data_IF_649844567071
#
_entry.id   IF_649844567071
#
_cell.length_a   1.000
_cell.length_b   1.000
_cell.length_c   1.000
_cell.angle_alpha   90.00
_cell.angle_beta   90.00
_cell.angle_gamma   90.00
#
_symmetry.space_group_name_H-M   'P 1'
#
loop_
_entity.id
_entity.type
_entity.pdbx_description
1 polymer ?
#
# COMPACT_ATOMS: atom_id res chain seq x y z
N UNK A 1 -3.01 -10.02 -16.74
CA UNK A 1 -1.66 -10.30 -16.85
C UNK A 1 -1.48 -11.76 -16.51
N UNK A 2 -0.17 -12.77 -17.09
CA UNK A 2 -0.57 -13.96 -16.76
C UNK A 2 -0.53 -14.65 -15.74
N UNK A 3 -1.32 -15.53 -15.17
CA UNK A 3 -1.10 -15.66 -13.39
C UNK A 3 0.18 -15.71 -12.75
N UNK A 4 0.17 -14.40 -11.96
CA UNK A 4 1.05 -14.37 -10.61
C UNK A 4 1.99 -13.24 -11.78
N UNK A 5 2.12 -12.51 -12.64
CA UNK A 5 2.34 -11.64 -13.44
C UNK A 5 1.95 -10.06 -12.83
N UNK A 6 2.60 -9.00 -13.22
CA UNK A 6 2.10 -7.67 -13.15
C UNK A 6 2.45 -7.01 -14.29
N UNK A 7 1.15 -5.92 -14.88
CA UNK A 7 1.54 -5.48 -15.96
C UNK A 7 2.25 -3.88 -14.99
N UNK A 8 3.15 -3.01 -15.60
CA UNK A 8 3.20 -1.73 -15.19
C UNK A 8 2.78 -0.67 -16.39
N UNK A 9 3.05 0.19 -16.18
CA UNK A 9 2.76 1.37 -17.13
C UNK A 9 3.40 2.62 -16.42
N UNK A 10 3.76 3.69 -16.87
CA UNK A 10 4.64 5.00 -16.01
C UNK A 10 4.53 6.38 -17.22
N UNK A 11 3.27 6.98 -16.16
CA UNK A 11 3.08 8.07 -17.14
C UNK A 11 3.99 9.34 -16.65
N UNK A 12 3.46 10.87 -16.80
CA UNK A 12 4.24 11.97 -16.38
C UNK A 12 2.96 12.19 -15.05
N UNK A 13 3.07 12.78 -13.85
CA UNK A 13 2.64 13.15 -13.45
C UNK A 13 2.19 14.62 -13.53
N UNK A 14 1.79 15.31 -12.23
CA UNK A 14 1.43 16.91 -12.84
C UNK A 14 2.23 17.63 -12.21
N UNK A 15 3.50 17.14 -10.85
CA UNK A 15 4.29 17.99 -10.80
C UNK A 15 5.35 17.58 -11.23
N UNK A 16 6.71 18.59 -11.20
CA UNK A 16 8.05 18.38 -11.40
C UNK A 16 8.52 17.60 -10.71
N UNK A 17 8.88 16.38 -11.71
CA UNK A 17 10.44 15.12 -10.89
C UNK A 17 8.60 13.70 -10.31
N UNK A 18 7.51 13.90 -11.12
CA UNK A 18 6.85 13.02 -10.56
C UNK A 18 6.02 12.70 -11.62
N UNK A 19 5.89 11.11 -11.29
CA UNK A 19 5.61 10.04 -12.32
C UNK A 19 3.95 9.02 -11.61
N UNK A 20 3.24 8.99 -12.50
CA UNK A 20 2.42 7.47 -12.15
C UNK A 20 2.68 6.65 -12.63
N UNK A 21 2.97 5.60 -11.78
CA UNK A 21 2.73 4.23 -11.77
C UNK A 21 1.91 3.32 -11.77
N UNK A 22 1.02 2.82 -12.89
CA UNK A 22 0.05 2.04 -12.82
C UNK A 22 0.74 0.52 -12.88
N UNK A 23 -0.17 -0.15 -11.62
CA UNK A 23 0.04 -1.36 -11.69
C UNK A 23 -0.93 -2.42 -11.63
N UNK A 24 -0.68 -3.65 -13.29
CA UNK A 24 -2.43 -4.65 -12.62
C UNK A 24 -1.81 -5.66 -12.33
N UNK A 25 -2.61 -6.10 -12.22
CA UNK A 25 -2.17 -7.73 -10.96
C UNK A 25 -3.38 -8.26 -10.70
N UNK A 26 -3.45 -9.69 -10.20
CA UNK A 26 -4.20 -10.32 -9.22
C UNK A 26 -4.20 -9.97 -7.95
N UNK A 27 -5.35 -9.71 -7.71
CA UNK A 27 -4.96 -9.48 -5.92
C UNK A 27 -4.43 -10.91 -5.18
N UNK A 28 -3.86 -10.48 -4.24
CA UNK A 28 -2.75 -11.87 -3.40
C UNK A 28 -2.97 -11.52 -2.09
N UNK A 29 -2.70 -12.12 -0.83
CA UNK A 29 -2.58 -11.97 0.48
C UNK A 29 -0.86 -11.07 0.49
N UNK A 30 -1.02 -9.83 1.31
CA UNK A 30 -0.17 -8.78 0.90
C UNK A 30 0.73 -8.41 -0.16
N UNK A 31 -0.35 -7.90 -1.41
CA UNK A 31 -0.20 -7.47 -1.99
C UNK A 31 0.65 -6.37 -2.07
N UNK A 32 -0.01 -5.13 -1.58
CA UNK A 32 -0.35 -3.60 -1.23
C UNK A 32 1.52 -3.65 -0.61
N UNK A 33 1.69 -4.12 0.50
CA UNK A 33 3.56 -4.90 0.94
C UNK A 33 4.52 -4.93 0.06
N UNK A 34 3.80 -5.66 -0.87
CA UNK A 34 4.70 -6.45 -2.28
C UNK A 34 5.18 -5.80 -3.33
N UNK A 35 4.42 -4.54 -3.70
CA UNK A 35 4.20 -3.55 -4.48
C UNK A 35 4.99 -2.40 -4.01
N UNK A 36 4.64 -2.05 -2.94
CA UNK A 36 5.68 -0.93 -2.30
C UNK A 36 6.95 -1.15 -1.83
N UNK A 37 7.27 -2.27 -1.65
CA UNK A 37 8.57 -2.87 -1.20
C UNK A 37 9.59 -2.78 -2.61
N UNK A 38 8.67 -2.94 -3.35
CA UNK A 38 9.20 -3.26 -4.94
C UNK A 38 9.79 -1.61 -5.38
N UNK A 39 8.83 -1.10 -5.34
CA UNK A 39 9.30 0.75 -5.34
C UNK A 39 10.06 1.35 -4.49
N UNK A 40 10.11 0.73 -3.25
CA UNK A 40 10.99 1.54 -2.32
C UNK A 40 12.04 0.72 -2.67
N UNK A 41 12.63 -0.55 -3.46
CA UNK A 41 13.84 -0.52 -3.40
C UNK A 41 14.37 -0.05 -4.62
N UNK A 42 13.58 0.86 -5.73
CA UNK A 42 14.09 1.38 -6.67
C UNK A 42 13.85 2.79 -6.10
N UNK A 43 14.06 3.24 -4.77
CA UNK A 43 13.90 4.62 -4.61
C UNK A 43 12.86 5.53 -5.14
N UNK A 44 11.44 4.81 -5.40
CA UNK A 44 10.31 5.80 -5.96
C UNK A 44 9.97 5.97 -4.09
N UNK A 45 9.82 7.32 -3.93
CA UNK A 45 9.11 7.87 -3.17
C UNK A 45 7.34 8.33 -3.45
N UNK A 46 7.09 7.40 -2.74
CA UNK A 46 5.39 7.59 -3.08
C UNK A 46 4.95 8.43 -2.17
N UNK A 47 4.12 9.56 -2.89
CA UNK A 47 3.63 10.57 -2.47
C UNK A 47 1.78 10.19 -2.35
N UNK A 48 1.01 9.94 -3.29
CA UNK A 48 0.14 9.44 -3.65
C UNK A 48 -0.24 8.42 -4.06
N UNK A 49 -1.78 7.13 -4.28
CA UNK A 49 -2.28 6.24 -4.50
C UNK A 49 -3.58 6.16 -4.19
N UNK A 50 -4.50 5.39 -5.72
CA UNK A 50 -5.23 4.76 -5.28
C UNK A 50 -5.21 3.44 -5.90
N UNK A 51 -5.88 2.75 -4.49
CA UNK A 51 -6.18 1.02 -5.19
C UNK A 51 -7.42 1.16 -5.29
N UNK A 52 -7.69 -0.14 -5.85
CA UNK A 52 -9.21 -0.95 -6.47
C UNK A 52 -8.72 -1.82 -6.23
N UNK A 53 -9.35 -2.75 -6.39
CA UNK A 53 -9.47 -4.34 -6.57
C UNK A 53 -11.29 -4.72 -6.60
N UNK A 54 -11.62 -5.63 -8.14
CA UNK A 54 -12.61 -5.63 -8.68
C UNK A 54 -13.18 -6.67 -7.94
N UNK A 55 -14.71 -7.02 -8.41
CA UNK A 55 -14.69 -8.40 -7.93
C UNK A 55 -14.53 -9.80 -8.70
N UNK A 56 -13.68 -9.71 -9.67
CA UNK A 56 -13.09 -10.80 -10.84
C UNK A 56 -11.42 -11.06 -9.93
N UNK A 57 -11.23 -10.48 -8.81
CA UNK A 57 -9.60 -10.15 -8.06
C UNK A 57 -9.05 -9.17 -9.08
N UNK A 58 -9.16 -8.78 -10.01
CA UNK A 58 -8.01 -8.07 -10.62
C UNK A 58 -7.97 -6.66 -9.63
N UNK A 59 -6.77 -6.61 -9.87
CA UNK A 59 -6.07 -4.92 -8.72
C UNK A 59 -5.60 -3.81 -10.13
N UNK A 60 -6.21 -2.93 -9.55
CA UNK A 60 -5.34 -1.38 -10.59
C UNK A 60 -4.83 -0.60 -9.77
N UNK A 61 -3.55 -0.72 -8.91
CA UNK A 61 -3.10 -0.15 -7.96
C UNK A 61 -1.72 1.59 -8.73
N UNK A 62 -2.57 2.47 -8.31
CA UNK A 62 -1.47 3.71 -9.15
C UNK A 62 -0.93 4.35 -8.11
N UNK A 63 -0.37 4.70 -8.49
CA UNK A 63 1.18 5.24 -7.61
C UNK A 63 1.69 6.62 -7.49
N UNK A 64 1.41 7.65 -7.27
CA UNK A 64 1.89 8.76 -7.63
C UNK A 64 3.27 8.78 -6.77
N UNK A 65 4.93 8.83 -7.66
CA UNK A 65 6.16 8.71 -6.63
C UNK A 65 6.98 9.92 -7.26
N UNK A 66 8.23 10.05 -6.63
CA UNK A 66 8.66 11.52 -6.99
C UNK A 66 10.02 10.44 -7.51
N UNK A 67 10.64 10.99 -8.64
CA UNK A 67 11.97 10.70 -8.85
C UNK A 67 12.43 11.25 -9.83
N UNK A 68 13.53 11.93 -9.63
CA UNK A 68 14.33 13.13 -10.43
C UNK A 68 14.71 12.38 -12.12
N UNK A 69 14.19 11.29 -12.70
CA UNK A 69 14.60 10.74 -14.03
C UNK A 69 13.01 9.78 -13.98
N UNK A 70 12.36 9.19 -14.97
CA UNK A 70 11.24 8.33 -15.73
C UNK A 70 11.75 7.32 -15.16
N UNK A 71 10.82 6.30 -14.42
CA UNK A 71 11.06 5.55 -14.07
C UNK A 71 11.09 4.43 -15.44
N UNK A 72 11.98 3.36 -15.50
CA UNK A 72 12.08 2.15 -17.14
C UNK A 72 10.56 1.41 -16.32
N UNK A 73 9.93 1.54 -17.44
CA UNK A 73 8.43 0.31 -17.11
C UNK A 73 9.05 -0.97 -16.76
N UNK A 74 9.79 -1.85 -17.58
CA UNK A 74 10.04 -2.57 -18.23
C UNK A 74 11.11 -3.13 -16.81
N UNK A 75 11.66 -2.45 -16.49
CA UNK A 75 12.56 -2.71 -15.12
C UNK A 75 11.46 -3.06 -14.04
N UNK A 76 10.47 -1.83 -13.88
CA UNK A 76 9.16 -2.09 -12.56
C UNK A 76 8.44 -3.13 -12.76
N UNK A 77 8.20 -3.82 -13.93
CA UNK A 77 7.00 -5.09 -14.16
C UNK A 77 8.22 -5.91 -13.95
N UNK A 78 9.26 -6.51 -14.29
CA UNK A 78 9.94 -7.01 -13.18
C UNK A 78 10.01 -7.30 -12.40
N UNK A 79 10.42 -6.21 -11.63
CA UNK A 79 10.47 -5.83 -9.82
C UNK A 79 9.48 -6.21 -9.31
N UNK A 80 8.29 -5.51 -9.74
CA UNK A 80 7.36 -5.71 -8.96
C UNK A 80 6.70 -7.32 -9.74
N UNK A 81 6.50 -8.07 -11.02
CA UNK A 81 6.57 -9.33 -10.76
C UNK A 81 7.63 -10.00 -10.03
N UNK A 82 8.39 -9.95 -9.72
CA UNK A 82 9.52 -10.91 -9.03
C UNK A 82 8.53 -10.45 -7.60
N UNK A 83 8.07 -9.04 -6.91
CA UNK A 83 8.07 -9.32 -5.18
C UNK A 83 6.63 -9.80 -5.77
N UNK A 84 5.74 -9.80 -6.55
CA UNK A 84 4.22 -10.39 -5.99
C UNK A 84 4.59 -11.91 -6.08
N UNK A 85 5.00 -12.43 -7.15
CA UNK A 85 5.56 -13.96 -6.60
C UNK A 85 6.32 -14.26 -5.89
N UNK A 86 7.50 -13.84 -5.16
CA UNK A 86 8.44 -14.23 -4.65
C UNK A 86 8.24 -13.44 -3.02
N UNK A 87 7.57 -12.97 -2.94
CA UNK A 87 7.54 -12.18 -1.55
C UNK A 87 7.50 -12.93 -0.18
N UNK A 88 8.45 -12.85 0.69
CA UNK A 88 8.22 -14.07 1.84
C UNK A 88 8.52 -12.16 2.75
N UNK A 89 7.22 -12.26 3.84
CA UNK A 89 7.33 -11.46 4.89
C UNK A 89 8.12 -11.35 5.61
N UNK A 90 8.93 -10.70 5.90
CA UNK A 90 10.04 -10.49 6.44
C UNK A 90 9.23 -10.49 8.08
N UNK A 91 9.14 -11.21 9.09
CA UNK A 91 8.61 -10.76 10.51
C UNK A 91 9.51 -10.67 11.61
N UNK A 92 10.40 -10.28 10.92
CA UNK A 92 11.71 -9.77 11.50
C UNK A 92 12.32 -8.03 11.44
N UNK A 93 11.28 -7.48 10.42
CA UNK A 93 11.69 -6.41 9.89
C UNK A 93 10.97 -5.33 11.20
N UNK A 94 11.83 -4.45 11.40
CA UNK A 94 11.22 -3.67 12.12
C UNK A 94 10.54 -2.53 11.73
N UNK A 95 9.33 -2.23 12.00
CA UNK A 95 8.11 -1.25 11.88
C UNK A 95 7.73 -0.04 12.05
N UNK A 96 7.93 -0.46 13.77
CA UNK A 96 7.82 0.20 14.70
C UNK A 96 8.49 1.68 14.83
N UNK A 97 8.37 2.94 15.77
CA UNK A 97 8.82 3.81 15.43
C UNK A 97 8.59 4.76 13.99
N UNK A 98 7.52 4.74 13.78
CA UNK A 98 6.89 5.41 12.51
C UNK A 98 6.20 6.63 13.02
N UNK A 99 6.07 6.83 14.73
CA UNK A 99 5.21 7.40 14.81
C UNK A 99 3.71 7.98 14.71
N UNK A 100 3.14 7.22 13.80
CA UNK A 100 1.63 7.18 13.13
C UNK A 100 0.88 6.48 14.30
N UNK A 101 -0.15 7.57 13.95
CA UNK A 101 -1.74 7.61 14.79
C UNK A 101 -2.80 6.44 13.54
N UNK A 102 -3.39 5.63 14.26
CA UNK A 102 -4.55 4.81 13.92
C UNK A 102 -5.47 5.31 14.12
N UNK A 103 -6.38 5.17 13.51
CA UNK A 103 -8.09 5.67 14.11
C UNK A 103 -8.57 4.53 13.33
N UNK A 104 -9.60 3.84 13.26
CA UNK A 104 -10.43 2.75 13.10
C UNK A 104 -12.00 3.36 12.91
N UNK A 105 -12.60 3.55 11.99
CA UNK A 105 -14.41 3.55 11.86
C UNK A 105 -15.39 2.01 11.24
N UNK A 106 -16.16 1.30 11.79
CA UNK A 106 -16.67 0.75 11.29
C UNK A 106 -18.02 1.07 10.94
N UNK A 107 -18.54 1.90 11.02
CA UNK A 107 -20.02 2.50 10.81
C UNK A 107 -20.22 3.56 9.66
N UNK A 108 -19.01 3.83 8.81
CA UNK A 108 -19.04 4.86 7.91
C UNK A 108 -19.04 3.42 6.46
N UNK A 109 -18.76 2.40 6.66
CA UNK A 109 -19.27 1.00 5.54
C UNK A 109 -19.66 0.38 6.20
N UNK A 110 -20.91 -0.37 5.35
CA UNK A 110 -21.85 -1.90 5.90
C UNK A 110 -20.99 -3.23 5.89
N UNK A 111 -19.93 -3.11 5.16
CA UNK A 111 -19.25 -4.30 5.39
C UNK A 111 -18.08 -4.59 5.80
N UNK A 112 -16.96 -3.29 5.41
CA UNK A 112 -15.67 -3.07 5.84
C UNK A 112 -15.68 -1.84 6.99
N UNK A 113 -14.04 -1.96 7.27
CA UNK A 113 -13.89 -1.10 8.36
C UNK A 113 -13.04 0.25 7.72
N UNK A 114 -13.25 1.23 7.87
CA UNK A 114 -12.64 2.87 7.39
C UNK A 114 -11.32 2.92 8.34
N UNK A 115 -9.55 2.51 8.29
CA UNK A 115 -8.85 2.75 8.80
C UNK A 115 -7.90 4.13 8.60
N UNK A 116 -7.95 5.04 8.96
CA UNK A 116 -6.89 6.41 8.44
C UNK A 116 -5.89 6.19 9.44
N UNK A 117 -4.90 6.45 8.55
CA UNK A 117 -3.46 6.32 9.47
C UNK A 117 -3.06 8.01 9.30
N UNK A 118 -2.75 8.89 9.98
CA UNK A 118 -1.64 10.05 10.44
C UNK A 118 -0.70 9.85 10.61
N UNK A 119 0.60 10.71 10.02
CA UNK A 119 1.63 11.49 10.93
C UNK A 119 2.73 12.47 10.25
N UNK A 120 3.69 12.20 10.45
CA UNK A 120 4.99 12.94 9.49
C UNK A 120 5.05 12.06 8.52
N UNK A 121 5.72 12.09 6.93
CA UNK A 121 5.79 11.41 5.99
C UNK A 121 7.11 11.01 6.03
N UNK A 122 7.63 9.95 5.21
CA UNK A 122 8.99 9.45 5.61
C UNK A 122 9.25 9.05 4.53
N UNK A 123 10.11 8.39 3.68
CA UNK A 123 10.38 7.26 2.77
C UNK A 123 10.31 5.34 3.34
N UNK A 124 9.53 5.36 2.51
CA UNK A 124 9.18 3.86 2.51
C UNK A 124 7.60 3.99 4.06
N UNK A 125 7.31 4.86 4.46
CA UNK A 125 6.01 5.08 4.77
C UNK A 125 4.87 3.89 4.50
N UNK A 126 3.92 3.86 2.95
CA UNK A 126 3.38 3.35 3.06
C UNK A 126 3.62 1.88 2.85
N UNK A 127 5.36 1.30 2.77
CA UNK A 127 5.77 -0.06 2.91
C UNK A 127 5.19 -0.65 4.21
N UNK A 128 5.59 0.22 5.60
CA UNK A 128 5.85 0.02 6.75
C UNK A 128 4.48 -0.41 7.37
N UNK A 129 3.09 0.69 6.88
CA UNK A 129 1.54 0.42 6.97
C UNK A 129 0.98 -0.61 6.48
N UNK A 130 1.35 -1.08 5.06
CA UNK A 130 1.28 -1.98 4.25
C UNK A 130 1.83 -3.92 4.58
N UNK A 131 2.33 -3.68 5.26
CA UNK A 131 3.74 -4.60 6.48
C UNK A 131 2.48 -4.91 7.86
N UNK A 132 2.65 -3.87 8.48
CA UNK A 132 1.91 -3.51 9.48
C UNK A 132 0.21 -4.45 9.19
N UNK A 133 -0.54 -4.01 8.40
CA UNK A 133 -1.87 -4.91 7.93
C UNK A 133 -1.72 -6.31 7.70
N UNK A 134 -0.75 -6.51 6.92
CA UNK A 134 -0.48 -7.93 6.61
C UNK A 134 -0.43 -8.92 8.15
N UNK A 135 0.50 -8.05 8.78
CA UNK A 135 0.93 -9.16 10.16
C UNK A 135 -0.18 -8.63 10.76
N UNK A 136 -0.97 -7.96 10.74
CA UNK A 136 -2.32 -8.09 11.88
C UNK A 136 -3.56 -8.75 10.96
N UNK A 137 -3.10 -9.93 9.46
CA UNK A 137 -4.43 -9.84 8.82
C UNK A 137 -5.42 -9.58 8.27
N UNK A 138 -4.43 -8.27 8.00
CA UNK A 138 -5.87 -7.11 7.67
C UNK A 138 -6.07 -6.83 5.96
N UNK A 139 -6.46 -7.08 5.34
CA UNK A 139 -6.81 -6.94 4.19
C UNK A 139 -7.75 -6.06 3.36
N UNK A 140 -6.46 -5.27 2.58
CA UNK A 140 -7.20 -3.65 1.54
C UNK A 140 -7.96 -4.25 0.50
N UNK A 141 -9.30 -3.41 0.41
CA UNK A 141 -10.19 -3.18 -0.67
C UNK A 141 -9.49 -2.37 -1.65
N UNK A 142 -10.22 -1.09 -0.59
CA UNK A 142 -9.44 0.43 -1.35
C UNK A 142 -8.33 1.42 -0.66
N UNK A 143 -8.05 2.46 -1.17
CA UNK A 143 -7.27 3.19 -0.40
C UNK A 143 -6.85 4.43 -1.26
N UNK A 144 -6.78 5.24 -0.50
CA UNK A 144 -6.51 6.42 -1.01
C UNK A 144 -5.19 6.85 0.54
N UNK A 145 -4.07 7.12 -0.27
CA UNK A 145 -2.70 7.70 0.35
C UNK A 145 -2.38 9.18 -0.47
N UNK A 146 -2.15 10.52 0.68
CA UNK A 146 -2.14 11.53 0.37
C UNK A 146 -1.11 12.11 1.78
N UNK A 147 0.17 12.80 0.57
CA UNK A 147 0.74 13.33 1.66
C UNK A 147 0.82 14.85 1.13
N UNK A 148 0.40 15.48 2.33
CA UNK A 148 0.34 17.23 2.08
C UNK A 148 1.01 17.39 3.62
N UNK A 149 2.07 18.44 3.00
CA UNK A 149 2.56 19.28 3.55
C UNK A 149 4.05 18.76 4.98
N UNK A 150 4.00 17.48 3.95
CA UNK A 150 5.17 16.11 4.68
C UNK A 150 4.42 15.66 6.15
N UNK A 151 2.93 15.72 5.98
CA UNK A 151 2.20 14.65 6.79
C UNK A 151 1.10 13.75 5.86
N UNK A 152 1.40 12.73 6.25
CA UNK A 152 0.65 11.24 5.76
C UNK A 152 -0.91 11.32 6.44
N UNK A 153 -1.90 11.70 5.76
CA UNK A 153 -3.34 11.00 6.08
C UNK A 153 -3.66 10.20 4.88
N UNK A 154 -4.01 9.01 5.17
CA UNK A 154 -3.99 7.68 4.34
C UNK A 154 -5.17 7.06 4.87
N UNK A 155 -6.27 6.67 3.93
CA UNK A 155 -7.48 6.32 4.16
C UNK A 155 -7.61 4.68 3.50
N UNK A 156 -8.10 3.87 4.25
CA UNK A 156 -7.84 2.51 3.78
C UNK A 156 -9.38 1.63 4.09
N UNK A 157 -10.23 1.22 3.12
CA UNK A 157 -11.25 0.69 3.16
C UNK A 157 -10.51 -1.09 3.26
N UNK A 158 -10.76 -1.77 4.73
CA UNK A 158 -10.24 -3.08 4.83
C UNK A 158 -11.09 -4.03 5.52
N UNK A 159 -10.81 -5.20 5.78
CA UNK A 159 -11.60 -6.37 6.33
C UNK A 159 -10.66 -6.95 6.75
N UNK A 160 -10.91 -8.22 7.91
CA UNK A 160 -10.05 -8.95 8.63
C UNK A 160 -9.49 -10.41 7.42
N UNK A 161 -8.84 -11.21 7.97
CA UNK A 161 -8.68 -12.56 6.91
C UNK A 161 -9.73 -12.70 6.44
N UNK A 162 -11.12 -13.06 7.64
CA UNK A 162 -12.55 -13.88 7.13
C UNK A 162 -13.28 -12.51 6.35
N UNK A 163 -13.16 -11.47 5.58
CA UNK A 163 -14.07 -10.42 5.07
C UNK A 163 -14.73 -10.03 6.09
N UNK A 164 -13.91 -10.16 7.45
CA UNK A 164 -15.14 -9.17 8.55
C UNK A 164 -14.54 -7.67 8.77
N UNK A 165 -15.04 -6.82 9.45
CA UNK A 165 -14.70 -5.68 9.73
C UNK A 165 -14.07 -5.65 10.95
N UNK A 166 -13.04 -5.04 11.23
CA UNK A 166 -11.91 -5.18 12.25
C UNK A 166 -12.25 -4.68 14.02
N UNK A 167 -11.86 -5.70 14.82
CA UNK A 167 -12.23 -5.78 16.23
C UNK A 167 -11.20 -5.14 16.56
N UNK A 168 -11.12 -4.20 17.98
CA UNK A 168 -10.43 -3.44 18.52
C UNK A 168 -9.08 -4.10 19.04
N UNK A 169 -9.37 -5.36 19.00
CA UNK A 169 -8.12 -5.81 19.49
C UNK A 169 -7.05 -5.99 18.57
N UNK A 170 -7.55 -5.94 16.87
CA UNK A 170 -6.44 -5.83 15.90
C UNK A 170 -6.58 -4.18 15.35
N UNK A 171 -7.41 -3.44 15.41
CA UNK A 171 -6.81 -1.82 15.28
C UNK A 171 -5.53 -1.54 16.89
N UNK A 172 -5.58 -1.98 17.80
CA UNK A 172 -5.16 -1.44 19.31
C UNK A 172 -3.67 -2.43 18.73
N UNK A 173 -3.51 -3.68 18.02
CA UNK A 173 -2.56 -3.98 17.82
C UNK A 173 -1.79 -3.54 16.22
N UNK A 174 -2.83 -2.66 15.54
CA UNK A 174 -2.19 -1.95 14.49
C UNK A 174 -1.45 -0.44 14.91
N UNK A 175 -2.29 0.22 15.93
CA UNK A 175 -1.44 1.05 16.23
C UNK A 175 -0.54 0.84 17.09
N UNK A 176 -0.21 -0.33 17.72
CA UNK A 176 1.22 -0.19 18.56
C UNK A 176 2.37 -0.90 17.66
N UNK A 177 2.49 -0.94 16.14
CA UNK A 177 3.24 -1.22 15.33
C UNK A 177 3.54 -0.39 14.55
N UNK A 178 2.67 0.72 14.03
CA UNK A 178 2.74 1.72 13.52
C UNK A 178 3.13 3.12 14.72
N UNK A 179 3.16 3.36 16.25
CA UNK A 179 4.18 3.83 16.95
C UNK A 179 5.28 3.66 16.72
#
# INVERSE_FOLDING_TARGET
PAPGGARVRVEAGEGRDEWVVHVVTHDRVALLARITDALRREHLNIVAADLATWPDGVVLDSFTVRSAAKPRELHLENMVTRHVRRFRPSWTVRIGGAGLEVGADNDMHPSNSLVTVTGEDREGILWRIATAFTRCGVQVHHARIETLDGRVNDRFEVTDSHGARLDDRTVARLARLLR
#
